data_IF_588918635603
#
_entry.id   IF_588918635603
#
_cell.length_a   1.000
_cell.length_b   1.000
_cell.length_c   1.000
_cell.angle_alpha   90.00
_cell.angle_beta   90.00
_cell.angle_gamma   90.00
#
_symmetry.space_group_name_H-M   'P 1'
#
loop_
_entity.id
_entity.type
_entity.pdbx_description
1 polymer ?
#
# COMPACT_ATOMS: atom_id res chain seq x y z
N UNK A 1 2.39 14.65 -14.40
CA UNK A 1 3.46 13.84 -13.67
C UNK A 1 4.83 13.35 -14.42
N UNK A 2 4.17 12.64 -16.08
CA UNK A 2 5.68 11.98 -16.19
C UNK A 2 6.82 12.99 -16.85
N UNK A 3 6.23 14.80 -16.81
CA UNK A 3 6.89 15.57 -17.49
C UNK A 3 7.38 16.41 -16.22
N UNK A 4 7.41 16.14 -14.68
CA UNK A 4 7.75 16.71 -13.80
C UNK A 4 8.25 15.73 -13.12
N UNK A 5 8.11 14.37 -12.81
CA UNK A 5 8.72 13.30 -11.78
C UNK A 5 10.46 13.51 -11.68
N UNK A 6 10.99 13.59 -12.88
CA UNK A 6 12.15 13.81 -12.27
C UNK A 6 13.03 14.68 -11.98
N UNK A 7 13.07 16.04 -12.51
CA UNK A 7 13.11 17.20 -12.46
C UNK A 7 12.64 17.37 -10.69
N UNK A 8 11.33 17.44 -10.51
CA UNK A 8 10.68 18.46 -9.47
C UNK A 8 10.25 17.42 -8.23
N UNK A 9 10.68 16.40 -8.76
CA UNK A 9 10.85 15.15 -7.53
C UNK A 9 11.48 14.44 -7.42
N UNK A 10 12.42 13.75 -8.11
CA UNK A 10 13.83 12.90 -7.76
C UNK A 10 15.16 13.86 -7.75
N UNK A 11 14.99 14.98 -8.53
CA UNK A 11 16.18 15.51 -8.57
C UNK A 11 16.13 16.35 -6.99
N UNK A 12 14.77 16.97 -7.32
CA UNK A 12 14.73 17.99 -5.93
C UNK A 12 14.75 17.09 -4.60
N UNK A 13 14.77 15.46 -4.29
CA UNK A 13 14.76 14.81 -3.19
C UNK A 13 16.11 14.79 -2.42
N UNK A 14 17.09 14.62 -4.39
CA UNK A 14 18.51 14.83 -4.14
C UNK A 14 19.37 15.63 -3.83
N UNK A 15 19.01 16.54 -3.91
CA UNK A 15 19.15 18.40 -3.51
C UNK A 15 19.24 18.33 -2.02
N UNK A 16 18.27 17.73 -1.41
CA UNK A 16 17.49 17.94 -0.30
C UNK A 16 17.97 16.77 0.74
N UNK A 17 18.72 16.18 0.15
CA UNK A 17 20.03 15.29 0.78
C UNK A 17 19.42 13.82 0.98
N UNK A 18 18.11 13.64 0.38
CA UNK A 18 18.01 12.32 0.44
C UNK A 18 18.36 11.24 -0.21
N UNK A 19 18.08 9.55 -0.15
CA UNK A 19 19.27 8.93 -1.23
C UNK A 19 18.07 7.89 -1.64
N UNK A 20 18.64 7.41 -2.75
CA UNK A 20 17.66 5.94 -3.43
C UNK A 20 18.55 4.97 -3.24
N UNK A 21 17.99 3.68 -3.20
CA UNK A 21 18.61 2.28 -3.17
C UNK A 21 19.16 2.59 -4.88
N UNK A 22 20.48 1.82 -5.01
CA UNK A 22 21.14 2.25 -6.60
C UNK A 22 19.76 1.06 -7.51
N UNK A 23 18.87 0.34 -7.18
CA UNK A 23 18.32 -0.96 -8.23
C UNK A 23 17.02 -0.10 -8.40
N UNK A 24 16.38 -0.37 -9.54
CA UNK A 24 15.03 0.01 -9.85
C UNK A 24 14.51 -1.23 -9.79
N UNK A 25 13.44 -1.22 -8.82
CA UNK A 25 12.27 -2.66 -8.60
C UNK A 25 11.28 -2.40 -9.89
N UNK A 26 10.92 -3.27 -10.35
CA UNK A 26 9.93 -3.76 -11.29
C UNK A 26 8.73 -4.32 -10.71
N UNK A 27 7.77 -3.14 -9.46
CA UNK A 27 6.80 -3.91 -8.54
C UNK A 27 5.43 -4.48 -9.77
N UNK A 28 4.82 -3.76 -9.98
CA UNK A 28 3.47 -4.52 -10.41
C UNK A 28 3.49 -4.27 -11.97
N UNK A 29 3.72 -5.33 -12.61
CA UNK A 29 3.53 -5.32 -13.86
C UNK A 29 2.47 -5.66 -15.00
N UNK A 30 1.13 -5.53 -14.24
CA UNK A 30 -0.27 -5.76 -14.82
C UNK A 30 0.17 -6.91 -15.46
N UNK A 31 -0.71 -7.84 -15.37
CA UNK A 31 -0.96 -9.09 -16.11
C UNK A 31 -1.40 -9.36 -17.63
N UNK A 32 -2.12 -8.14 -18.09
CA UNK A 32 -2.82 -8.18 -19.77
C UNK A 32 -2.48 -6.27 -19.95
N UNK A 33 -1.82 -5.20 -18.89
CA UNK A 33 -2.30 -3.59 -19.32
C UNK A 33 -0.92 -3.43 -19.73
N UNK A 34 -1.08 -2.63 -20.83
CA UNK A 34 -0.37 -1.84 -21.51
C UNK A 34 0.52 -0.72 -20.83
N UNK A 35 1.43 -0.59 -20.53
CA UNK A 35 2.17 0.53 -20.38
C UNK A 35 3.45 0.36 -18.95
N UNK A 36 3.46 -0.58 -18.31
CA UNK A 36 4.43 -0.62 -17.39
C UNK A 36 5.28 -2.10 -18.05
N UNK A 37 6.07 -1.24 -18.92
CA UNK A 37 6.73 -2.31 -19.53
C UNK A 37 8.35 -1.98 -18.80
N UNK A 38 8.67 -1.20 -17.84
CA UNK A 38 9.90 -0.44 -17.83
C UNK A 38 9.75 -0.81 -15.92
N UNK A 39 11.12 -0.70 -15.04
CA UNK A 39 11.54 -1.26 -13.95
C UNK A 39 11.33 0.47 -13.43
N UNK A 40 10.66 0.90 -12.11
CA UNK A 40 10.36 2.85 -12.12
C UNK A 40 10.84 2.43 -10.65
N UNK A 41 10.23 1.99 -9.97
CA UNK A 41 9.93 1.71 -8.43
C UNK A 41 11.33 1.96 -7.81
N UNK A 42 11.44 3.04 -7.48
CA UNK A 42 12.77 3.76 -6.40
C UNK A 42 12.66 3.59 -5.26
N UNK A 43 13.26 2.81 -4.55
CA UNK A 43 13.13 2.37 -2.83
C UNK A 43 14.17 3.48 -2.02
N UNK A 44 13.40 4.54 -1.29
CA UNK A 44 14.02 5.67 -0.75
C UNK A 44 14.99 4.83 0.53
N UNK A 45 16.43 5.17 0.54
CA UNK A 45 17.33 4.71 1.56
C UNK A 45 16.75 5.83 2.57
N UNK A 46 16.57 5.07 3.64
CA UNK A 46 15.76 5.44 4.78
C UNK A 46 14.04 5.56 5.20
N UNK A 47 13.30 4.88 4.12
CA UNK A 47 11.87 4.70 3.68
C UNK A 47 11.35 6.13 4.14
N UNK A 48 10.12 5.71 4.02
CA UNK A 48 8.88 7.09 4.56
C UNK A 48 9.60 7.63 5.42
N UNK A 49 10.31 7.29 7.02
CA UNK A 49 10.48 7.87 7.94
C UNK A 49 11.05 8.18 7.77
N UNK A 50 12.62 7.91 6.58
CA UNK A 50 13.54 9.33 6.83
C UNK A 50 13.67 10.25 6.11
N UNK A 51 12.56 9.70 4.57
CA UNK A 51 12.01 11.46 4.50
C UNK A 51 11.10 12.31 5.39
N UNK A 52 10.25 11.99 5.61
CA UNK A 52 9.69 13.03 7.26
C UNK A 52 9.99 13.67 7.80
N UNK A 53 11.46 12.79 8.31
CA UNK A 53 12.31 13.51 9.47
C UNK A 53 13.45 13.98 8.57
N UNK A 54 13.08 14.47 7.30
CA UNK A 54 14.03 15.13 6.38
C UNK A 54 13.52 16.41 6.75
N UNK A 55 12.21 16.39 6.11
CA UNK A 55 11.71 17.70 5.93
C UNK A 55 11.28 18.58 7.28
N UNK A 56 11.03 17.49 8.41
CA UNK A 56 11.02 18.10 9.55
C UNK A 56 12.21 18.67 9.67
N UNK A 57 13.18 18.36 9.66
CA UNK A 57 14.60 18.91 9.85
C UNK A 57 14.76 20.27 8.94
N UNK A 58 14.16 20.29 7.76
CA UNK A 58 14.16 21.17 6.90
C UNK A 58 12.89 22.62 7.40
N UNK A 59 12.52 22.57 7.88
CA UNK A 59 11.34 22.95 8.64
C UNK A 59 12.14 24.04 9.29
N UNK A 60 12.48 22.94 10.49
CA UNK A 60 13.10 23.12 12.09
C UNK A 60 14.29 24.19 11.51
N UNK A 61 15.21 24.04 10.25
CA UNK A 61 16.59 24.29 10.58
C UNK A 61 16.22 25.98 9.53
N UNK A 62 15.29 26.06 9.15
CA UNK A 62 14.77 26.86 8.20
C UNK A 62 14.95 28.39 8.23
N UNK A 63 15.31 29.92 7.61
CA UNK A 63 15.31 30.37 7.94
C UNK A 63 14.07 31.45 8.17
N UNK A 64 13.36 31.46 7.94
CA UNK A 64 11.44 31.41 8.76
C UNK A 64 11.42 30.63 9.59
N UNK A 65 11.78 30.07 10.37
CA UNK A 65 10.97 29.13 11.38
C UNK A 65 10.33 29.58 11.83
N UNK A 66 11.05 30.65 12.49
CA UNK A 66 9.93 31.95 13.10
C UNK A 66 8.90 32.53 13.15
N UNK A 67 8.68 32.31 11.52
CA UNK A 67 7.37 32.10 10.62
C UNK A 67 6.06 31.42 10.80
N UNK A 68 6.38 30.23 11.61
CA UNK A 68 5.33 28.80 11.55
C UNK A 68 5.56 28.54 12.62
N UNK A 69 3.95 28.72 12.61
CA UNK A 69 2.96 28.17 13.60
C UNK A 69 2.48 26.59 13.19
N UNK A 70 3.00 25.71 14.18
CA UNK A 70 2.62 24.34 14.18
C UNK A 70 1.33 24.37 15.60
N UNK A 71 0.04 24.11 15.11
CA UNK A 71 -0.93 23.59 16.15
C UNK A 71 -1.14 22.19 16.41
N UNK A 72 -0.87 21.73 17.09
CA UNK A 72 -1.22 20.12 17.58
C UNK A 72 -2.09 19.70 18.18
N UNK A 73 -3.18 18.44 18.34
CA UNK A 73 -4.52 18.40 18.73
C UNK A 73 -5.65 19.77 18.14
N UNK A 74 -5.16 20.08 16.88
CA UNK A 74 -5.94 20.81 16.64
C UNK A 74 -6.89 20.00 15.54
N UNK A 75 -7.96 19.61 16.06
CA UNK A 75 -8.96 18.73 14.57
C UNK A 75 -9.88 19.52 13.73
N UNK A 76 -9.08 20.07 12.19
CA UNK A 76 -9.95 21.00 11.94
C UNK A 76 -11.46 20.46 11.01
N UNK A 77 -12.67 20.99 10.94
CA UNK A 77 -13.90 20.71 11.01
C UNK A 77 -14.51 21.36 10.37
N UNK A 78 -14.46 22.69 9.72
CA UNK A 78 -15.27 23.18 8.51
C UNK A 78 -14.36 24.47 8.31
N UNK A 79 -15.05 24.90 7.37
CA UNK A 79 -14.17 26.61 6.92
C UNK A 79 -15.09 28.07 7.22
N UNK A 80 -14.30 29.19 7.16
CA UNK A 80 -15.30 30.30 7.21
C UNK A 80 -15.14 31.15 6.19
N UNK A 81 -16.31 31.48 5.92
CA UNK A 81 -16.58 31.91 4.57
C UNK A 81 -16.68 33.54 4.59
N UNK A 82 -16.43 34.48 3.27
CA UNK A 82 -16.61 35.99 3.85
C UNK A 82 -17.13 36.02 2.20
N UNK A 83 -18.03 37.06 1.18
CA UNK A 83 -18.21 36.90 0.22
C UNK A 83 -17.63 35.75 -1.13
N UNK A 84 -18.07 34.79 -0.89
CA UNK A 84 -17.69 33.31 -1.54
C UNK A 84 -16.44 33.02 -1.45
N UNK A 85 -15.93 33.69 -0.88
CA UNK A 85 -14.24 32.99 -0.84
C UNK A 85 -13.88 31.89 0.32
N UNK A 86 -13.34 31.37 0.69
CA UNK A 86 -12.78 30.89 1.99
C UNK A 86 -11.92 31.94 2.67
N UNK A 87 -11.60 31.97 3.59
CA UNK A 87 -11.44 33.18 4.28
C UNK A 87 -10.31 32.82 5.65
N UNK A 88 -10.79 31.32 6.60
CA UNK A 88 -10.22 30.47 7.47
C UNK A 88 -10.45 29.13 7.45
N UNK A 89 -10.55 28.50 8.62
CA UNK A 89 -11.15 27.15 9.25
C UNK A 89 -11.57 27.23 10.24
N UNK A 90 -12.57 26.32 10.90
CA UNK A 90 -12.92 26.36 12.58
C UNK A 90 -12.09 25.05 12.48
N UNK A 91 -11.64 24.68 13.71
CA UNK A 91 -11.21 23.78 14.38
C UNK A 91 -11.72 23.17 15.52
N UNK A 92 -11.55 21.88 16.64
CA UNK A 92 -11.86 21.98 17.83
C UNK A 92 -9.85 21.47 18.38
N UNK A 93 -9.61 22.63 19.33
CA UNK A 93 -8.84 22.28 19.98
C UNK A 93 -9.36 20.64 21.04
N UNK A 94 -8.79 19.48 20.34
CA UNK A 94 -8.65 18.47 21.25
C UNK A 94 -8.28 18.10 22.67
N UNK A 95 -7.29 18.77 23.08
CA UNK A 95 -7.06 18.86 24.58
C UNK A 95 -7.36 19.58 25.00
N UNK A 96 -8.31 20.68 24.99
CA UNK A 96 -8.88 21.66 25.83
C UNK A 96 -10.92 21.77 25.30
N UNK A 97 -10.84 21.20 24.37
CA UNK A 97 -12.50 20.69 23.94
C UNK A 97 -13.15 22.16 23.38
N UNK A 98 -12.35 23.16 23.06
CA UNK A 98 -12.81 24.20 22.95
C UNK A 98 -12.85 24.82 21.12
N UNK A 99 -13.51 25.43 20.87
CA UNK A 99 -13.27 25.91 19.27
C UNK A 99 -12.43 26.85 18.81
N UNK A 100 -11.61 27.08 17.80
CA UNK A 100 -10.91 27.63 17.42
C UNK A 100 -11.10 27.87 15.69
N UNK A 101 -10.70 29.30 15.82
CA UNK A 101 -10.81 30.00 14.41
C UNK A 101 -9.54 30.66 14.35
N UNK A 102 -9.15 30.03 12.68
CA UNK A 102 -8.41 30.33 12.13
C UNK A 102 -8.46 30.96 10.63
N UNK A 103 -7.83 32.40 10.89
CA UNK A 103 -7.92 33.12 9.64
C UNK A 103 -6.67 33.26 8.58
N UNK A 104 -6.72 33.49 7.42
CA UNK A 104 -5.68 33.12 6.13
C UNK A 104 -6.38 33.76 4.90
N UNK A 105 -5.27 34.41 3.94
CA UNK A 105 -5.61 34.17 2.83
C UNK A 105 -5.85 33.23 1.69
N UNK A 106 -5.10 31.97 2.16
CA UNK A 106 -4.91 30.82 1.42
C UNK A 106 -4.76 29.90 2.29
N UNK A 107 -5.56 28.76 2.24
CA UNK A 107 -5.85 27.45 2.85
C UNK A 107 -5.53 26.25 2.21
N UNK A 108 -4.51 25.27 2.59
CA UNK A 108 -4.53 24.42 1.72
C UNK A 108 -5.20 22.90 2.82
N UNK A 109 -5.39 21.98 1.87
CA UNK A 109 -5.90 20.99 2.66
C UNK A 109 -4.78 19.54 2.00
N UNK A 110 -4.19 19.15 3.07
CA UNK A 110 -3.53 18.35 3.22
C UNK A 110 -3.64 16.79 4.20
N UNK A 111 -5.21 16.60 4.46
CA UNK A 111 -5.33 15.28 5.35
C UNK A 111 -5.64 14.63 4.85
N UNK A 112 -5.10 14.03 3.89
CA UNK A 112 -4.83 12.24 3.88
C UNK A 112 -6.54 12.18 3.03
N UNK A 113 -6.57 10.86 2.74
CA UNK A 113 -7.60 10.07 2.15
C UNK A 113 -8.38 9.46 2.87
N UNK A 114 -9.46 8.67 2.65
CA UNK A 114 -10.26 8.23 3.61
C UNK A 114 -10.15 6.39 3.70
N UNK A 115 -8.93 5.98 3.56
CA UNK A 115 -8.52 4.97 3.65
C UNK A 115 -8.79 4.36 5.23
N UNK A 116 -8.89 5.10 6.61
CA UNK A 116 -8.88 4.57 7.59
C UNK A 116 -10.05 4.78 8.15
N UNK A 117 -10.89 4.70 7.28
CA UNK A 117 -12.48 4.73 7.92
C UNK A 117 -12.91 3.53 6.77
N UNK A 118 -13.36 2.78 7.50
CA UNK A 118 -13.39 1.53 6.56
C UNK A 118 -15.36 1.32 6.18
N UNK A 119 -16.01 2.07 6.89
CA UNK A 119 -17.22 2.47 6.84
C UNK A 119 -17.59 2.93 5.78
N UNK A 120 -17.01 3.81 5.17
CA UNK A 120 -16.51 4.99 3.90
C UNK A 120 -15.77 4.18 2.82
N UNK A 121 -14.99 3.47 3.34
CA UNK A 121 -14.22 2.56 2.42
C UNK A 121 -15.33 1.35 1.59
N UNK A 122 -16.01 0.90 2.69
CA UNK A 122 -17.49 0.17 2.07
C UNK A 122 -18.62 0.99 1.23
N UNK A 123 -18.76 2.26 1.93
CA UNK A 123 -19.92 2.95 1.13
C UNK A 123 -20.02 3.70 -0.51
N UNK A 124 -18.52 3.20 -0.61
CA UNK A 124 -17.73 3.70 -2.09
C UNK A 124 -16.90 2.50 -2.66
N UNK A 125 -17.23 1.76 -1.77
CA UNK A 125 -17.03 0.27 -2.63
C UNK A 125 -16.78 0.17 -4.31
N UNK A 126 -16.02 -0.51 -5.06
CA UNK A 126 -15.51 -0.43 -6.42
C UNK A 126 -16.79 -1.07 -7.21
N UNK A 127 -17.98 -0.71 -7.47
CA UNK A 127 -18.76 -2.08 -8.02
C UNK A 127 -18.60 -2.58 -8.94
N UNK A 128 -17.56 -3.21 -9.65
CA UNK A 128 -17.13 -3.95 -10.74
C UNK A 128 -16.64 -4.96 -9.92
N UNK A 129 -15.72 -4.93 -8.61
CA UNK A 129 -16.12 -5.89 -7.94
C UNK A 129 -16.62 -6.71 -7.07
N UNK A 130 -17.88 -6.42 -7.39
CA UNK A 130 -19.24 -6.80 -6.63
C UNK A 130 -19.05 -6.51 -5.24
N UNK A 131 -20.03 -6.88 -4.46
CA UNK A 131 -20.14 -6.55 -2.28
C UNK A 131 -18.57 -6.43 -2.10
N UNK A 132 -18.50 -5.11 -1.12
CA UNK A 132 -17.86 -5.13 -0.26
C UNK A 132 -17.45 -6.17 0.92
N UNK A 133 -16.59 -6.47 0.98
CA UNK A 133 -15.99 -7.85 1.81
C UNK A 133 -16.72 -7.46 3.43
N UNK A 134 -17.43 -8.62 3.93
CA UNK A 134 -17.30 -8.20 5.59
C UNK A 134 -16.17 -7.88 6.57
N UNK A 135 -14.95 -8.49 6.07
CA UNK A 135 -13.97 -8.19 6.99
C UNK A 135 -12.68 -7.21 5.68
N UNK A 136 -11.95 -6.30 5.84
CA UNK A 136 -11.37 -5.51 5.53
C UNK A 136 -10.76 -4.89 6.85
N UNK A 137 -9.34 -5.02 6.60
CA UNK A 137 -8.20 -4.68 7.54
C UNK A 137 -7.73 -2.60 7.17
N UNK A 138 -7.73 -2.14 8.17
CA UNK A 138 -7.30 -0.82 8.04
C UNK A 138 -5.59 -0.85 7.93
N UNK A 139 -5.62 -0.49 6.66
CA UNK A 139 -3.32 -0.46 6.63
C UNK A 139 -3.49 1.14 6.22
N UNK A 140 -4.64 1.60 6.52
CA UNK A 140 -4.15 3.86 6.06
C UNK A 140 -3.95 3.87 7.58
N UNK A 141 -3.34 5.02 8.07
CA UNK A 141 -3.83 6.07 9.05
C UNK A 141 -4.95 5.90 9.70
N UNK A 142 -5.32 6.20 11.19
CA UNK A 142 -6.80 6.49 11.63
C UNK A 142 -7.16 7.58 11.08
N UNK A 143 -6.16 8.64 10.99
CA UNK A 143 -7.05 10.12 10.58
C UNK A 143 -7.30 10.76 9.35
N UNK A 144 -6.90 9.51 8.43
CA UNK A 144 -6.93 9.80 7.16
C UNK A 144 -8.44 9.04 6.48
N UNK A 145 -9.71 9.70 7.32
CA UNK A 145 -11.19 9.64 7.50
C UNK A 145 -11.73 9.97 6.73
N UNK A 146 -11.32 10.74 5.66
CA UNK A 146 -12.47 11.64 4.50
C UNK A 146 -12.96 12.42 5.28
N UNK A 147 -12.79 12.70 6.74
CA UNK A 147 -13.52 14.37 7.22
C UNK A 147 -13.46 15.50 6.03
N UNK A 148 -12.57 15.63 5.85
CA UNK A 148 -12.73 16.88 4.75
C UNK A 148 -12.99 16.63 3.50
N UNK A 149 -12.88 15.58 3.02
CA UNK A 149 -14.19 15.47 1.56
C UNK A 149 -15.35 16.06 2.06
N UNK A 150 -16.10 15.71 3.35
CA UNK A 150 -17.23 15.55 3.60
C UNK A 150 -17.31 17.16 3.87
N UNK A 151 -16.60 17.70 4.61
CA UNK A 151 -16.70 19.25 4.91
C UNK A 151 -16.34 20.04 3.50
N UNK A 152 -15.82 19.60 2.93
CA UNK A 152 -15.32 20.57 1.04
C UNK A 152 -16.60 20.41 0.30
N UNK A 153 -17.34 18.84 0.43
CA UNK A 153 -18.18 18.90 -0.31
C UNK A 153 -19.77 19.63 -0.05
N UNK A 154 -19.55 19.87 1.14
CA UNK A 154 -20.58 20.80 2.04
C UNK A 154 -20.04 22.31 1.40
N UNK A 155 -19.24 22.77 1.11
CA UNK A 155 -18.75 23.98 1.05
C UNK A 155 -18.97 24.37 -0.64
N UNK A 156 -18.88 23.40 -1.20
CA UNK A 156 -19.52 23.07 -3.10
C UNK A 156 -18.65 22.79 -3.65
N UNK A 157 -17.40 22.10 -3.12
CA UNK A 157 -16.43 21.50 -3.82
C UNK A 157 -16.73 20.22 -3.97
N UNK A 158 -15.98 20.02 -5.71
CA UNK A 158 -15.91 18.58 -6.29
C UNK A 158 -15.24 17.37 -6.11
N UNK A 159 -15.31 16.47 -5.22
CA UNK A 159 -15.48 15.19 -4.58
C UNK A 159 -15.37 14.25 -5.92
N UNK A 160 -14.27 13.62 -6.39
CA UNK A 160 -14.60 12.61 -7.42
C UNK A 160 -13.95 11.12 -7.04
N UNK A 161 -13.91 10.21 -7.78
CA UNK A 161 -13.44 9.13 -7.84
C UNK A 161 -13.21 7.95 -6.35
N UNK A 162 -13.93 8.81 -5.51
CA UNK A 162 -13.97 7.97 -4.23
C UNK A 162 -14.17 6.60 -4.45
N UNK A 163 -14.75 5.83 -5.26
CA UNK A 163 -14.53 4.28 -5.99
C UNK A 163 -13.12 3.73 -6.00
N UNK A 164 -12.32 4.41 -5.86
CA UNK A 164 -10.88 4.63 -7.15
C UNK A 164 -10.06 4.37 -5.76
N UNK A 165 -9.40 3.15 -5.01
CA UNK A 165 -8.76 2.83 -4.05
C UNK A 165 -7.81 1.62 -4.33
N UNK A 166 -6.34 2.20 -4.04
CA UNK A 166 -5.58 1.37 -3.84
C UNK A 166 -5.44 -0.20 -2.53
N UNK A 167 -6.02 -0.59 -2.75
CA UNK A 167 -6.30 -2.04 -1.64
C UNK A 167 -5.61 -2.84 -2.13
N UNK A 168 -5.02 -3.76 -1.34
CA UNK A 168 -4.19 -4.97 -1.53
C UNK A 168 -5.28 -5.76 -0.70
N UNK A 169 -4.60 -7.53 -1.22
CA UNK A 169 -5.20 -8.63 -1.36
C UNK A 169 -4.54 -9.10 -0.56
N UNK A 170 -3.37 -8.58 0.72
CA UNK A 170 -2.49 -9.03 1.17
C UNK A 170 -2.27 -8.48 2.89
N UNK A 171 -3.24 -8.30 3.10
CA UNK A 171 -3.36 -7.89 4.64
C UNK A 171 -3.24 -8.90 6.13
N UNK A 172 -3.06 -8.98 6.90
CA UNK A 172 -3.38 -9.74 8.34
C UNK A 172 -3.22 -8.42 9.40
N UNK A 173 -4.00 -9.06 10.55
CA UNK A 173 -4.04 -8.10 11.77
C UNK A 173 -2.65 -7.16 11.96
N UNK A 174 -2.69 -6.33 12.56
CA UNK A 174 -0.74 -5.94 13.08
C UNK A 174 -0.92 -6.71 14.22
N UNK A 175 0.40 -6.87 14.57
CA UNK A 175 0.65 -7.63 15.52
C UNK A 175 0.63 -7.20 16.96
N UNK A 176 1.27 -5.70 16.60
CA UNK A 176 1.34 -4.91 17.38
C UNK A 176 0.39 -3.43 17.20
N UNK A 177 -1.15 -3.63 17.08
CA UNK A 177 -1.99 -2.41 16.38
C UNK A 177 -1.69 -1.22 17.60
N UNK A 178 -1.70 -0.30 16.99
CA UNK A 178 -1.27 1.49 17.33
C UNK A 178 -3.01 1.93 17.31
N UNK A 179 -4.05 1.42 16.35
CA UNK A 179 -5.72 1.42 17.08
C UNK A 179 -6.41 0.16 16.44
N UNK A 180 -7.50 -0.32 16.75
CA UNK A 180 -8.22 -1.22 16.76
C UNK A 180 -8.20 -1.01 15.26
N UNK A 181 -8.72 -2.58 14.89
CA UNK A 181 -8.67 -2.76 13.23
C UNK A 181 -7.36 -2.85 12.12
N UNK A 182 -6.24 -2.13 12.96
CA UNK A 182 -5.18 -1.90 12.34
C UNK A 182 -4.90 -3.05 11.43
N UNK A 183 -4.34 -3.27 10.53
CA UNK A 183 -4.13 -3.97 9.46
C UNK A 183 -2.26 -4.01 8.78
N UNK A 184 -1.54 -4.81 9.03
CA UNK A 184 -0.42 -4.74 8.35
C UNK A 184 -0.24 -5.58 6.92
N UNK A 185 0.12 -4.70 6.03
CA UNK A 185 0.43 -5.06 4.44
C UNK A 185 1.62 -5.61 3.97
N UNK A 186 1.50 -6.86 3.72
CA UNK A 186 2.74 -8.04 3.14
C UNK A 186 2.61 -7.71 2.12
N UNK A 187 4.18 -7.74 1.44
CA UNK A 187 4.74 -8.92 0.48
C UNK A 187 4.60 -9.68 0.32
N UNK A 188 3.28 -10.72 -0.45
CA UNK A 188 3.42 -12.03 -0.26
C UNK A 188 4.51 -12.60 -1.38
N UNK A 189 4.86 -13.63 -1.25
CA UNK A 189 5.93 -14.87 -1.79
C UNK A 189 5.32 -15.56 -3.15
N UNK A 190 6.47 -14.72 -4.21
CA UNK A 190 5.76 -15.09 -5.79
C UNK A 190 5.82 -16.58 -5.90
N UNK A 191 6.71 -17.71 -5.02
CA UNK A 191 7.08 -18.74 -5.45
C UNK A 191 6.08 -19.48 -4.11
N UNK A 192 4.71 -18.86 -3.41
CA UNK A 192 3.95 -19.08 -2.81
C UNK A 192 3.05 -19.86 -3.57
N UNK A 193 1.90 -20.79 -3.24
CA UNK A 193 0.52 -21.26 -3.49
C UNK A 193 -0.67 -20.39 -3.00
N UNK A 194 -1.23 -19.43 -3.70
CA UNK A 194 -2.64 -18.72 -3.32
C UNK A 194 -3.43 -19.74 -3.15
N UNK A 195 -4.48 -19.81 -1.98
CA UNK A 195 -5.48 -20.68 -2.01
C UNK A 195 -6.66 -20.26 -1.24
N UNK A 196 -7.78 -20.29 -1.80
CA UNK A 196 -8.96 -19.91 -0.74
C UNK A 196 -9.31 -21.17 0.17
N UNK A 197 -10.44 -20.71 0.82
CA UNK A 197 -10.80 -20.90 2.13
C UNK A 197 -11.06 -22.65 2.66
N UNK A 198 -11.16 -23.01 1.58
CA UNK A 198 -11.21 -24.67 0.91
C UNK A 198 -9.61 -25.72 0.73
N UNK A 199 -8.59 -25.01 0.86
CA UNK A 199 -7.75 -25.31 0.30
C UNK A 199 -7.17 -25.36 -1.10
N UNK A 200 -8.12 -24.92 -2.09
CA UNK A 200 -7.70 -24.78 -3.56
C UNK A 200 -7.41 -23.71 -4.33
N UNK A 201 -6.61 -24.23 -4.74
CA UNK A 201 -6.07 -22.93 -5.67
C UNK A 201 -6.83 -21.97 -6.17
N UNK A 202 -6.39 -20.58 -5.88
CA UNK A 202 -7.04 -19.77 -6.66
C UNK A 202 -6.67 -20.00 -8.13
N UNK A 203 -7.77 -19.74 -9.09
CA UNK A 203 -7.43 -20.35 -10.73
C UNK A 203 -8.69 -19.29 -11.54
N UNK A 204 -8.83 -19.63 -12.70
CA UNK A 204 -7.65 -20.70 -13.37
C UNK A 204 -6.51 -20.09 -13.26
N UNK A 205 -6.32 -18.51 -13.96
CA UNK A 205 -4.95 -18.16 -13.59
C UNK A 205 -4.18 -17.98 -12.36
N UNK A 206 -3.25 -18.42 -11.81
CA UNK A 206 -2.92 -18.11 -10.72
C UNK A 206 -2.86 -16.88 -10.10
N UNK A 207 -3.08 -16.51 -8.87
CA UNK A 207 -2.68 -15.04 -8.12
C UNK A 207 -1.22 -15.22 -7.90
N UNK A 208 -0.60 -14.26 -8.75
CA UNK A 208 1.13 -14.27 -8.17
C UNK A 208 0.93 -12.27 -7.59
N UNK A 209 0.97 -12.15 -6.50
CA UNK A 209 1.93 -10.56 -6.01
C UNK A 209 2.53 -9.81 -7.00
N UNK A 210 2.32 -8.25 -7.51
CA UNK A 210 3.39 -7.59 -8.10
C UNK A 210 2.67 -8.00 -9.30
N UNK A 211 1.76 -8.03 -9.88
CA UNK A 211 1.44 -8.00 -11.26
C UNK A 211 0.45 -7.44 -11.80
N UNK A 212 -0.56 -7.68 -10.75
CA UNK A 212 -1.75 -6.92 -10.75
C UNK A 212 -2.77 -7.10 -9.95
N UNK A 213 -2.52 -5.52 -9.21
CA UNK A 213 -3.50 -5.57 -7.73
C UNK A 213 -4.36 -5.46 -7.70
N UNK A 214 -5.16 -4.73 -8.45
CA UNK A 214 -6.37 -4.19 -8.63
C UNK A 214 -7.46 -5.71 -9.48
N UNK A 215 -5.98 -6.75 -10.37
CA UNK A 215 -7.40 -8.20 -10.31
C UNK A 215 -7.07 -8.78 -9.32
N UNK A 216 -5.88 -9.02 -8.49
CA UNK A 216 -5.90 -9.53 -7.28
C UNK A 216 -7.22 -9.28 -6.18
N UNK A 217 -7.12 -7.64 -6.16
CA UNK A 217 -8.25 -7.17 -4.97
C UNK A 217 -10.04 -7.72 -6.05
N UNK A 218 -10.22 -7.73 -6.62
CA UNK A 218 -11.68 -8.16 -7.17
C UNK A 218 -11.63 -9.62 -7.19
N UNK A 219 -10.88 -11.05 -7.66
CA UNK A 219 -10.37 -11.56 -7.59
C UNK A 219 -11.47 -12.13 -5.77
N UNK A 220 -10.01 -12.03 -5.11
CA UNK A 220 -10.10 -11.78 -3.55
C UNK A 220 -11.81 -11.53 -3.33
N UNK A 221 -12.46 -9.92 -3.93
CA UNK A 221 -13.75 -9.27 -2.99
C UNK A 221 -14.76 -10.12 -3.79
N UNK A 222 -14.62 -11.38 -4.29
CA UNK A 222 -15.92 -12.43 -5.49
C UNK A 222 -15.56 -13.79 -4.76
N UNK A 223 -14.58 -13.71 -3.40
CA UNK A 223 -15.14 -15.31 -2.56
C UNK A 223 -15.96 -15.08 -1.58
N UNK A 224 -16.36 -16.50 -1.50
CA UNK A 224 -17.09 -17.17 -0.54
C UNK A 224 -17.17 -16.33 0.90
N UNK A 225 -15.49 -16.65 1.32
CA UNK A 225 -14.98 -16.04 2.63
C UNK A 225 -14.22 -14.81 2.25
N UNK A 226 -14.38 -13.86 3.58
CA UNK A 226 -13.55 -12.72 3.01
C UNK A 226 -11.95 -13.02 3.45
N UNK A 227 -11.19 -14.17 3.58
CA UNK A 227 -9.79 -14.46 3.64
C UNK A 227 -9.43 -15.43 2.68
N UNK A 228 -8.06 -15.54 2.44
CA UNK A 228 -7.71 -16.29 1.49
C UNK A 228 -5.67 -16.75 2.39
N UNK A 229 -5.61 -17.70 1.84
CA UNK A 229 -4.29 -18.98 2.29
C UNK A 229 -2.99 -18.45 1.48
N UNK A 230 -1.88 -17.67 1.66
CA UNK A 230 -0.57 -17.88 1.39
C UNK A 230 0.17 -19.55 2.13
N UNK A 231 0.95 -20.62 0.98
CA UNK A 231 1.06 -21.78 1.46
C UNK A 231 2.63 -21.73 0.46
N UNK A 232 3.35 -21.43 1.48
CA UNK A 232 5.23 -22.01 0.81
C UNK A 232 5.63 -22.57 2.58
N UNK A 233 7.55 -22.60 1.70
CA UNK A 233 8.09 -22.99 2.80
C UNK A 233 9.28 -21.90 3.29
N UNK A 234 10.35 -22.44 4.48
CA UNK A 234 10.84 -21.64 4.74
C UNK A 234 11.57 -20.98 4.20
N UNK A 235 12.47 -21.64 3.21
CA UNK A 235 13.33 -21.33 2.01
C UNK A 235 13.17 -20.19 1.23
N UNK A 236 11.57 -20.09 0.73
CA UNK A 236 10.86 -19.10 0.58
C UNK A 236 10.80 -17.97 0.98
N UNK A 237 10.27 -18.33 2.07
CA UNK A 237 9.67 -17.26 3.19
C UNK A 237 11.10 -16.23 3.02
N UNK A 238 12.59 -16.84 3.93
CA UNK A 238 13.52 -16.10 3.91
C UNK A 238 13.72 -15.13 3.01
N UNK A 239 13.74 -15.51 1.62
CA UNK A 239 13.91 -14.90 0.29
C UNK A 239 13.22 -13.97 -0.19
N UNK A 240 11.30 -14.22 -0.07
CA UNK A 240 10.68 -13.48 -0.81
C UNK A 240 9.75 -12.82 0.11
N UNK A 241 9.79 -13.35 1.31
CA UNK A 241 8.31 -12.60 2.07
C UNK A 241 9.08 -11.10 2.77
N UNK A 242 8.03 -9.82 2.68
CA UNK A 242 8.38 -8.73 3.11
C UNK A 242 7.10 -8.71 3.50
N UNK A 243 7.23 -7.12 4.46
CA UNK A 243 6.70 -6.52 5.10
C UNK A 243 6.14 -4.73 4.70
N UNK A 244 5.35 -4.17 4.48
CA UNK A 244 5.39 -2.78 5.00
C UNK A 244 5.76 -1.96 5.64
N UNK A 245 6.04 -0.92 5.53
CA UNK A 245 6.24 -0.38 6.92
C UNK A 245 7.79 -0.34 7.32
N UNK A 246 8.19 1.11 8.08
CA UNK A 246 9.50 1.33 8.78
C UNK A 246 9.67 0.33 9.32
N UNK A 247 9.22 0.33 10.45
CA UNK A 247 9.42 -0.74 11.77
C UNK A 247 9.72 -2.37 11.61
N UNK A 248 9.23 -2.64 10.38
CA UNK A 248 9.68 -4.20 9.98
C UNK A 248 11.38 -3.99 8.97
N UNK A 249 11.31 -2.65 8.73
CA UNK A 249 12.61 -2.53 7.12
C UNK A 249 13.58 -1.52 7.74
N UNK A 250 14.17 -2.22 9.42
CA UNK A 250 14.90 -1.42 10.04
C UNK A 250 16.39 -1.23 9.31
N UNK A 251 17.16 -2.14 8.66
CA UNK A 251 18.29 -1.84 7.92
C UNK A 251 18.02 -1.05 6.74
N UNK A 252 17.25 -0.50 6.02
CA UNK A 252 16.66 0.12 5.36
C UNK A 252 16.89 1.46 6.11
N UNK A 253 15.43 1.35 7.29
CA UNK A 253 15.19 3.06 8.14
C UNK A 253 16.50 3.39 8.27
N UNK A 254 17.19 2.67 9.16
CA UNK A 254 18.41 2.94 10.15
C UNK A 254 19.66 2.91 8.93
N UNK A 255 19.63 3.21 7.84
CA UNK A 255 20.62 2.96 6.69
C UNK A 255 22.19 1.80 7.03
N UNK A 256 21.77 0.47 7.48
CA UNK A 256 22.35 0.01 7.81
C UNK A 256 22.93 -1.23 6.39
N UNK A 257 24.10 -0.72 5.53
CA UNK A 257 24.25 -1.19 4.61
C UNK A 257 24.40 -2.48 4.68
N UNK A 258 25.35 -2.89 5.04
CA UNK A 258 26.03 -4.08 5.26
C UNK A 258 24.73 -5.25 5.87
N UNK A 259 24.21 -4.95 6.65
CA UNK A 259 23.19 -5.98 7.41
C UNK A 259 21.89 -5.97 6.49
N UNK A 260 22.08 -4.98 5.60
CA UNK A 260 20.65 -5.07 4.44
C UNK A 260 21.45 -5.87 3.38
N UNK A 261 22.48 -5.76 3.08
CA UNK A 261 23.00 -6.67 2.02
C UNK A 261 23.38 -8.03 2.18
N UNK A 262 23.42 -8.34 4.01
CA UNK A 262 23.68 -9.96 4.17
C UNK A 262 22.18 -10.57 4.51
N UNK A 263 20.85 -9.35 4.45
CA UNK A 263 19.36 -10.32 4.52
C UNK A 263 19.13 -10.46 2.77
N UNK A 264 19.36 -9.58 1.70
CA UNK A 264 19.13 -9.37 0.37
C UNK A 264 20.07 -11.11 0.03
N UNK A 265 21.40 -11.27 0.59
CA UNK A 265 22.27 -12.47 -0.32
C UNK A 265 21.77 -13.52 0.45
N UNK A 266 21.32 -13.46 2.20
CA UNK A 266 21.26 -15.09 2.63
C UNK A 266 19.71 -15.06 3.22
N UNK A 267 19.03 -13.94 2.96
CA UNK A 267 17.73 -14.31 3.36
C UNK A 267 17.14 -13.51 4.60
N UNK A 268 16.06 -12.72 4.78
CA UNK A 268 15.48 -11.96 5.67
C UNK A 268 14.92 -12.87 7.24
N UNK A 269 16.20 -14.30 7.67
CA UNK A 269 15.96 -14.85 9.16
C UNK A 269 14.96 -13.65 10.13
N UNK A 270 15.44 -12.79 10.60
CA UNK A 270 14.96 -12.16 11.09
C UNK A 270 13.23 -11.69 11.21
N UNK A 271 13.17 -11.42 10.09
CA UNK A 271 11.59 -10.99 9.80
C UNK A 271 10.54 -11.97 10.02
N UNK A 272 11.33 -13.21 9.17
CA UNK A 272 10.53 -14.46 9.78
C UNK A 272 10.43 -14.56 10.65
N UNK A 273 11.45 -14.53 11.76
CA UNK A 273 11.64 -15.68 13.24
C UNK A 273 10.79 -14.46 13.93
N UNK A 274 10.49 -13.26 13.53
CA UNK A 274 9.57 -12.29 14.12
C UNK A 274 8.17 -12.04 13.73
N UNK A 275 7.30 -12.33 12.73
CA UNK A 275 6.43 -12.99 12.14
C UNK A 275 5.68 -14.13 12.71
N UNK A 276 6.66 -15.10 13.01
CA UNK A 276 6.44 -16.26 13.56
C UNK A 276 5.71 -16.26 15.03
N UNK A 277 6.49 -15.10 15.70
CA UNK A 277 6.54 -15.23 17.23
C UNK A 277 5.67 -14.36 17.37
N UNK A 278 4.82 -13.34 16.90
CA UNK A 278 4.12 -12.38 16.78
C UNK A 278 2.87 -11.99 16.33
N UNK A 279 2.88 -13.11 15.20
CA UNK A 279 1.24 -13.29 15.10
C UNK A 279 0.87 -14.44 14.47
N UNK A 280 -0.55 -14.91 14.73
CA UNK A 280 -0.81 -16.10 14.72
C UNK A 280 -1.74 -15.92 13.69
N UNK A 281 -1.69 -15.40 12.45
CA UNK A 281 -1.82 -15.26 11.20
C UNK A 281 -0.94 -15.83 10.29
N UNK A 282 0.11 -16.11 10.64
CA UNK A 282 1.73 -16.95 10.48
C UNK A 282 2.02 -18.36 10.73
N UNK A 283 1.10 -19.03 10.87
CA UNK A 283 1.27 -20.53 11.22
C UNK A 283 2.55 -21.32 10.25
N UNK A 284 2.96 -21.67 11.23
CA UNK A 284 4.61 -22.87 10.83
C UNK A 284 4.29 -24.41 11.41
N UNK A 285 4.38 -25.25 10.61
CA UNK A 285 4.40 -26.72 10.97
C UNK A 285 5.95 -27.35 9.99
N UNK A 286 5.94 -28.33 10.47
CA UNK A 286 6.91 -29.44 9.74
C UNK A 286 6.06 -30.33 8.65
N UNK A 287 5.01 -30.93 9.19
CA UNK A 287 4.12 -31.31 7.84
C UNK A 287 2.80 -30.61 7.73
N UNK A 288 2.34 -30.96 6.59
CA UNK A 288 1.35 -30.40 5.59
C UNK A 288 0.57 -30.69 6.64
N UNK A 289 0.11 -31.75 7.28
CA UNK A 289 -1.20 -32.80 7.87
C UNK A 289 -1.33 -31.59 8.84
N UNK A 290 -0.42 -31.91 9.83
CA UNK A 290 -0.09 -30.49 10.94
C UNK A 290 -0.55 -29.00 10.36
N UNK A 291 0.09 -28.55 9.66
CA UNK A 291 -0.47 -27.03 8.64
C UNK A 291 -1.52 -27.36 9.05
N UNK A 292 -2.72 -27.52 7.92
CA UNK A 292 -3.90 -27.82 7.91
C UNK A 292 -4.72 -27.72 8.96
N UNK A 293 -4.21 -28.96 10.30
CA UNK A 293 -5.08 -28.40 11.17
C UNK A 293 -5.04 -27.52 12.10
N UNK A 294 -3.82 -26.93 12.03
CA UNK A 294 -3.85 -25.02 12.59
C UNK A 294 -4.47 -24.62 11.38
N UNK A 295 -3.98 -24.33 10.55
CA UNK A 295 -4.90 -23.52 9.55
C UNK A 295 -6.53 -23.39 9.91
N UNK A 296 -7.36 -24.68 10.34
CA UNK A 296 -8.72 -24.69 10.47
C UNK A 296 -9.12 -24.31 12.34
N UNK A 297 -8.06 -24.45 12.79
CA UNK A 297 -8.17 -24.33 14.39
C UNK A 297 -8.16 -22.56 14.38
N UNK A 298 -7.32 -22.11 13.59
CA UNK A 298 -7.05 -20.46 13.65
C UNK A 298 -8.78 -20.02 13.29
N UNK A 299 -9.57 -20.80 12.45
CA UNK A 299 -10.54 -20.35 11.80
C UNK A 299 -11.50 -20.70 12.93
N UNK A 300 -11.53 -21.58 13.91
CA UNK A 300 -12.60 -22.36 14.67
C UNK A 300 -13.50 -23.38 13.99
N UNK A 301 -12.74 -23.90 12.53
CA UNK A 301 -13.85 -24.50 11.34
C UNK A 301 -13.10 -25.96 10.66
N UNK A 302 -13.47 -26.31 9.88
CA UNK A 302 -12.98 -27.42 9.40
C UNK A 302 -13.19 -26.96 7.62
N UNK A 303 -13.12 -26.09 7.52
CA UNK A 303 -13.12 -25.71 5.62
C UNK A 303 -11.61 -25.90 5.09
N UNK A 304 -10.89 -25.75 5.49
CA UNK A 304 -9.59 -26.67 5.00
C UNK A 304 -9.41 -27.89 4.88
N UNK A 305 -9.81 -28.19 3.57
CA UNK A 305 -9.68 -29.48 3.35
C UNK A 305 -8.09 -30.39 2.83
N UNK A 306 -7.55 -31.60 4.08
CA UNK A 306 -6.56 -31.92 3.66
C UNK A 306 -5.95 -32.30 2.62
N UNK A 307 -6.93 -33.05 1.83
CA UNK A 307 -6.69 -34.02 0.48
C UNK A 307 -6.96 -32.72 -0.79
N UNK A 308 -7.48 -31.83 -0.80
CA UNK A 308 -7.58 -30.62 -1.64
C UNK A 308 -6.11 -30.15 -1.42
N UNK A 309 -5.81 -29.96 -0.59
CA UNK A 309 -4.35 -28.67 0.03
C UNK A 309 -3.37 -29.50 -0.87
N UNK A 310 -3.13 -30.78 -0.35
CA UNK A 310 -1.97 -32.19 -0.41
C UNK A 310 -2.20 -31.91 -1.95
N UNK A 311 -3.39 -32.29 -3.21
CA UNK A 311 -3.49 -32.34 -4.40
C UNK A 311 -2.64 -31.31 -5.07
N UNK A 312 -3.41 -30.22 -4.70
CA UNK A 312 -2.48 -28.93 -5.52
C UNK A 312 -0.60 -28.60 -5.05
N UNK A 313 -0.43 -29.03 -3.98
CA UNK A 313 1.21 -28.80 -3.51
C UNK A 313 1.43 -29.79 -4.32
N UNK A 314 1.08 -31.10 -4.44
CA UNK A 314 1.73 -31.91 -5.45
C UNK A 314 1.86 -31.74 -7.15
N UNK A 315 0.71 -31.41 -7.51
CA UNK A 315 -0.03 -30.97 -8.73
C UNK A 315 1.46 -30.08 -9.17
N UNK A 316 1.55 -28.79 -8.26
CA UNK A 316 2.57 -27.89 -8.36
C UNK A 316 4.09 -28.40 -8.07
N UNK A 317 4.56 -29.04 -7.57
CA UNK A 317 5.88 -29.66 -7.44
C UNK A 317 6.16 -30.52 -8.20
N UNK A 318 5.31 -31.39 -8.66
CA UNK A 318 5.43 -32.47 -10.02
C UNK A 318 5.55 -31.50 -11.40
N UNK A 319 4.62 -30.17 -11.66
CA UNK A 319 5.23 -29.29 -12.30
C UNK A 319 6.63 -28.60 -12.40
N UNK A 320 6.81 -28.26 -11.12
CA UNK A 320 8.60 -27.49 -11.30
C UNK A 320 9.15 -28.72 -11.45
N UNK A 321 8.94 -30.30 -11.52
CA UNK A 321 9.98 -31.47 -11.85
C UNK A 321 10.23 -31.30 -13.29
N UNK A 322 9.24 -31.36 -14.20
CA UNK A 322 8.99 -30.97 -15.55
C UNK A 322 10.22 -30.40 -16.26
N UNK A 323 10.57 -28.96 -15.53
CA UNK A 323 11.34 -28.27 -16.03
C UNK A 323 10.84 -27.13 -16.78
N UNK A 324 11.66 -26.08 -17.36
CA UNK A 324 11.41 -24.88 -17.69
C UNK A 324 10.48 -24.83 -18.76
N UNK A 325 10.90 -25.83 -19.71
CA UNK A 325 10.99 -26.41 -21.04
C UNK A 325 9.32 -26.78 -21.31
N UNK A 326 8.88 -27.02 -20.18
CA UNK A 326 7.93 -28.12 -19.46
C UNK A 326 6.62 -27.62 -18.97
N UNK A 327 6.66 -26.42 -18.40
CA UNK A 327 5.86 -25.94 -17.78
C UNK A 327 4.32 -25.13 -18.29
N UNK A 328 3.54 -25.61 -17.83
CA UNK A 328 2.08 -25.26 -18.18
C UNK A 328 1.27 -24.79 -17.20
N UNK A 329 1.98 -23.79 -16.35
CA UNK A 329 1.46 -22.98 -15.70
C UNK A 329 2.28 -21.68 -15.27
N UNK A 330 1.15 -20.58 -15.24
CA UNK A 330 1.31 -19.01 -15.85
C UNK A 330 2.12 -18.41 -14.65
N UNK A 331 1.70 -19.42 -12.92
CA UNK A 331 3.20 -18.77 -11.93
C UNK A 331 4.11 -18.84 -12.47
N UNK A 332 4.33 -20.14 -12.62
CA UNK A 332 5.63 -20.61 -13.02
C UNK A 332 6.49 -19.81 -13.57
N UNK A 333 5.82 -19.44 -15.05
CA UNK A 333 5.96 -18.81 -16.26
C UNK A 333 6.70 -16.97 -15.91
N UNK A 334 6.03 -16.63 -15.22
CA UNK A 334 5.64 -15.15 -14.34
C UNK A 334 6.78 -14.97 -13.15
N UNK A 335 6.95 -15.88 -12.70
CA UNK A 335 8.20 -15.81 -11.97
C UNK A 335 9.73 -15.69 -12.56
N UNK A 336 9.61 -16.95 -13.74
CA UNK A 336 11.06 -16.95 -14.38
C UNK A 336 11.20 -15.84 -15.18
N UNK A 337 9.93 -14.80 -15.75
CA UNK A 337 10.46 -13.33 -16.31
C UNK A 337 10.39 -12.44 -15.20
N UNK A 338 9.75 -12.69 -14.00
CA UNK A 338 10.04 -12.14 -13.32
C UNK A 338 12.15 -11.63 -12.89
N UNK A 339 12.83 -12.86 -12.80
CA UNK A 339 13.64 -12.79 -12.27
C UNK A 339 14.57 -13.07 -13.56
N UNK A 340 13.99 -12.80 -14.63
CA UNK A 340 14.98 -11.34 -16.06
C UNK A 340 15.45 -10.00 -15.73
N UNK A 341 14.95 -10.12 -14.53
CA UNK A 341 15.37 -8.28 -14.02
C UNK A 341 16.31 -8.49 -12.94
N UNK A 342 17.22 -8.05 -13.25
CA UNK A 342 18.41 -8.18 -11.93
C UNK A 342 17.98 -8.07 -10.27
N UNK A 343 17.40 -6.84 -10.18
CA UNK A 343 16.63 -6.80 -8.60
C UNK A 343 15.71 -7.63 -8.36
N UNK A 344 14.83 -8.12 -9.06
CA UNK A 344 13.77 -9.16 -8.87
C UNK A 344 14.38 -10.56 -8.50
N UNK A 345 15.29 -10.92 -9.37
CA UNK A 345 16.21 -12.15 -9.16
C UNK A 345 16.75 -12.05 -8.14
N UNK A 346 17.17 -10.96 -6.98
CA UNK A 346 17.92 -11.26 -5.54
C UNK A 346 16.85 -11.62 -5.02
N UNK A 347 15.76 -10.60 -5.38
CA UNK A 347 14.68 -11.14 -4.04
C UNK A 347 13.60 -12.57 -4.55
N UNK A 348 13.65 -13.31 -5.26
CA UNK A 348 12.91 -14.12 -6.20
C UNK A 348 13.71 -15.35 -5.86
N UNK A 349 13.48 -16.06 -5.00
CA UNK A 349 13.88 -17.71 -5.37
C UNK A 349 13.63 -18.65 -6.90
N UNK A 350 14.50 -19.37 -7.52
CA UNK A 350 14.14 -19.72 -8.50
C UNK A 350 12.83 -20.90 -8.34
N UNK A 351 11.62 -20.92 -9.28
CA UNK A 351 10.69 -21.54 -9.29
C UNK A 351 11.42 -23.29 -8.29
N UNK A 352 10.81 -23.65 -7.14
CA UNK A 352 10.95 -24.50 -6.12
C UNK A 352 9.69 -25.18 -5.68
N UNK A 353 9.80 -26.86 -5.26
CA UNK A 353 8.79 -27.46 -4.83
C UNK A 353 8.12 -26.63 -3.20
N UNK A 354 6.90 -26.93 -3.22
CA UNK A 354 6.40 -26.51 -1.55
C UNK A 354 7.10 -27.44 -0.87
N UNK A 355 7.00 -28.86 -0.62
CA UNK A 355 7.45 -30.17 -0.14
C UNK A 355 8.97 -30.42 -0.40
N UNK A 356 9.68 -29.70 -1.26
CA UNK A 356 11.48 -29.93 -0.83
C UNK A 356 11.89 -30.19 -0.11
N UNK A 357 12.69 -31.33 -0.03
CA UNK A 357 13.72 -31.55 0.88
C UNK A 357 14.94 -30.63 1.12
N UNK A 358 14.64 -30.21 2.43
CA UNK A 358 15.65 -29.31 3.21
C UNK A 358 15.17 -27.74 3.07
N UNK A 359 14.03 -27.89 2.71
CA UNK A 359 13.46 -26.52 2.63
C UNK A 359 13.03 -25.85 4.01
N UNK A 360 12.80 -26.53 4.72
CA UNK A 360 13.10 -26.15 6.37
C UNK A 360 10.86 -26.36 6.40
N UNK A 361 10.38 -26.22 7.42
CA UNK A 361 8.94 -26.30 7.57
C UNK A 361 8.19 -25.15 7.08
N UNK A 362 7.08 -25.92 7.04
CA UNK A 362 5.96 -25.29 5.84
C UNK A 362 5.32 -24.15 6.57
N UNK A 363 4.50 -23.19 6.01
CA UNK A 363 4.36 -21.49 6.70
C UNK A 363 2.78 -21.63 5.44
N UNK A 364 2.10 -21.21 6.50
CA UNK A 364 0.45 -20.71 5.72
C UNK A 364 0.05 -19.09 6.38
N UNK A 365 0.03 -18.33 5.35
CA UNK A 365 -0.03 -16.72 5.94
C UNK A 365 -1.49 -16.59 5.59
N UNK A 366 -2.74 -16.29 6.39
CA UNK A 366 -3.86 -16.23 6.41
C UNK A 366 -4.40 -14.36 6.10
N UNK A 367 -4.29 -14.37 4.96
CA UNK A 367 -4.60 -13.31 4.18
C UNK A 367 -6.00 -12.65 4.18
N UNK A 368 -6.03 -11.13 4.19
CA UNK A 368 -7.26 -10.59 4.03
C UNK A 368 -7.25 -9.06 2.85
N UNK A 369 -8.34 -8.50 2.40
CA UNK A 369 -8.30 -7.35 1.56
C UNK A 369 -8.10 -6.13 2.82
N UNK A 370 -7.06 -5.63 2.13
CA UNK A 370 -6.40 -4.48 3.21
C UNK A 370 -6.80 -2.91 2.61
N UNK A 371 -7.41 -2.16 3.63
CA UNK A 371 -7.75 -0.59 3.21
C UNK A 371 -6.02 0.09 2.96
N UNK A 372 -5.76 0.51 2.06
CA UNK A 372 -4.32 1.53 2.03
C UNK A 372 -4.81 3.30 1.62
N UNK A 373 -4.85 3.21 0.49
CA UNK A 373 -4.98 4.90 -0.35
C UNK A 373 -6.09 5.02 -0.80
N UNK A 374 -6.16 6.45 -1.14
CA UNK A 374 -7.52 6.76 -1.95
C UNK A 374 -7.02 7.44 -3.64
N UNK A 375 -7.41 7.34 -4.49
CA UNK A 375 -6.98 7.45 -5.58
C UNK A 375 -7.87 8.64 -6.12
N UNK A 376 -9.09 8.69 -5.96
CA UNK A 376 -10.08 9.37 -5.57
C UNK A 376 -9.61 10.66 -4.73
N UNK A 377 -10.31 12.04 -4.86
CA UNK A 377 -10.79 12.79 -3.92
C UNK A 377 -11.30 14.19 -4.29
N UNK A 378 -10.77 15.10 -3.24
CA UNK A 378 -10.73 16.60 -3.68
C UNK A 378 -10.79 17.38 -5.32
N UNK A 379 -11.22 17.76 -5.96
CA UNK A 379 -10.78 17.69 -8.23
C UNK A 379 -10.42 19.00 -7.85
N UNK A 380 -8.86 19.45 -8.11
CA UNK A 380 -8.38 20.93 -8.31
C UNK A 380 -7.90 20.44 -9.61
N UNK A 381 -7.72 22.13 -10.41
CA UNK A 381 -6.50 22.13 -11.56
C UNK A 381 -5.09 21.68 -10.87
N UNK A 382 -4.64 22.11 -12.33
CA UNK A 382 -2.63 22.21 -12.29
C UNK A 382 -2.15 22.79 -11.20
N UNK A 383 -2.78 23.46 -10.96
CA UNK A 383 -2.37 24.56 -9.92
C UNK A 383 -2.24 24.53 -8.42
N UNK A 384 -2.92 22.90 -7.86
CA UNK A 384 -4.09 22.56 -6.96
C UNK A 384 -4.50 23.21 -6.01
N UNK A 385 -5.83 24.29 -7.11
CA UNK A 385 -6.88 24.89 -6.43
C UNK A 385 -7.92 24.07 -6.49
N UNK A 386 -8.71 23.94 -5.35
CA UNK A 386 -10.07 23.19 -5.42
C UNK A 386 -11.18 23.58 -6.62
N UNK A 387 -12.01 23.01 -7.43
CA UNK A 387 -12.32 23.11 -8.07
C UNK A 387 -14.10 22.83 -7.48
N UNK A 388 -14.83 24.19 -7.94
CA UNK A 388 -16.19 23.75 -7.32
C UNK A 388 -16.95 22.72 -8.54
N UNK A 389 -18.32 22.54 -8.03
CA UNK A 389 -18.97 21.81 -9.06
C UNK A 389 -19.10 21.84 -10.75
N UNK A 390 -18.97 23.09 -10.72
CA UNK A 390 -19.20 23.48 -12.39
C UNK A 390 -17.83 23.43 -12.96
N UNK A 391 -16.79 23.09 -12.23
CA UNK A 391 -15.14 23.09 -12.60
C UNK A 391 -14.61 24.70 -12.50
N UNK A 392 -14.85 25.49 -12.00
CA UNK A 392 -14.28 26.73 -11.40
C UNK A 392 -13.67 26.85 -10.32
N UNK A 393 -11.92 27.51 -9.90
CA UNK A 393 -11.49 27.43 -8.78
C UNK A 393 -12.09 28.35 -7.49
N UNK A 394 -12.27 27.60 -6.44
CA UNK A 394 -12.64 28.32 -5.27
C UNK A 394 -11.71 28.90 -4.32
N UNK A 395 -11.63 30.30 -5.10
CA UNK A 395 -11.17 31.31 -4.26
C UNK A 395 -10.26 30.75 -2.78
N UNK A 396 -9.01 31.01 -2.47
CA UNK A 396 -8.17 31.24 -1.38
C UNK A 396 -8.12 29.12 -1.05
N UNK A 397 -8.60 28.98 -1.49
CA UNK A 397 -8.63 27.25 -1.22
C UNK A 397 -8.37 25.98 -2.32
N UNK A 398 -6.62 25.38 -1.48
CA UNK A 398 -6.21 24.17 -2.46
C UNK A 398 -6.28 23.16 -1.45
N UNK A 399 -5.85 22.20 -2.31
CA UNK A 399 -5.67 20.89 -1.91
C UNK A 399 -5.02 19.85 -2.73
N UNK A 400 -3.89 19.06 -1.74
CA UNK A 400 -2.76 18.66 -2.04
C UNK A 400 -2.77 16.79 -1.31
N UNK A 401 -1.62 16.49 -2.02
CA UNK A 401 -1.38 15.11 -1.21
C UNK A 401 -2.49 14.09 -1.94
N UNK A 402 -2.86 13.19 -0.98
CA UNK A 402 -3.82 12.25 -1.72
C UNK A 402 -5.09 12.87 -1.09
N UNK A 403 -5.50 14.06 -0.53
CA UNK A 403 -6.81 14.42 -0.09
C UNK A 403 -7.14 15.05 -1.44
N UNK A 404 -6.54 15.42 -2.10
CA UNK A 404 -6.85 15.71 -3.77
C UNK A 404 -6.85 14.52 -4.77
N UNK A 405 -6.19 13.40 -4.20
CA UNK A 405 -6.45 12.18 -4.87
C UNK A 405 -4.85 12.39 -5.83
N UNK A 406 -4.96 11.01 -6.44
CA UNK A 406 -4.04 11.01 -7.40
C UNK A 406 -4.15 11.40 -8.93
N UNK A 407 -4.34 11.81 -9.32
CA UNK A 407 -5.17 12.38 -11.16
C UNK A 407 -7.12 11.91 -11.11
N UNK A 408 -7.61 11.82 -9.72
CA UNK A 408 -8.75 11.91 -10.27
C UNK A 408 -8.82 10.30 -10.20
N UNK A 409 -7.84 9.27 -9.62
CA UNK A 409 -8.22 7.76 -9.23
C UNK A 409 -7.55 7.45 -10.82
N UNK A 410 -7.38 8.03 -11.97
CA UNK A 410 -7.60 7.44 -13.10
C UNK A 410 -6.62 6.43 -13.80
N UNK A 411 -5.85 6.80 -14.69
CA UNK A 411 -5.24 5.23 -15.10
C UNK A 411 -4.42 4.70 -14.40
N UNK A 412 -4.04 5.62 -12.69
CA UNK A 412 -3.49 4.51 -11.98
C UNK A 412 -3.85 3.71 -11.08
N UNK A 413 -5.30 3.91 -10.55
CA UNK A 413 -6.09 3.26 -10.35
C UNK A 413 -6.13 1.45 -11.01
N UNK A 414 -6.23 1.65 -12.39
CA UNK A 414 -6.25 0.48 -12.64
C UNK A 414 -5.51 -0.39 -13.79
N UNK A 415 -4.15 0.54 -13.34
CA UNK A 415 -2.85 -0.52 -14.31
C UNK A 415 -1.66 -0.50 -13.34
N UNK A 416 -1.87 -0.32 -12.06
CA UNK A 416 -0.90 -0.67 -11.30
C UNK A 416 0.75 0.10 -11.36
N UNK A 417 0.46 1.38 -11.09
CA UNK A 417 1.22 2.72 -10.91
C UNK A 417 2.01 2.19 -9.43
N UNK A 418 2.59 1.56 -9.38
CA UNK A 418 3.24 1.84 -7.69
C UNK A 418 4.22 2.25 -7.59
N UNK A 419 4.67 3.10 -6.41
CA UNK A 419 5.33 4.46 -6.30
C UNK A 419 5.05 5.73 -6.48
N UNK A 420 4.05 6.14 -7.05
CA UNK A 420 3.45 7.21 -7.24
C UNK A 420 2.87 7.55 -6.43
N UNK A 421 2.72 7.71 -5.32
CA UNK A 421 1.78 8.34 -4.46
C UNK A 421 2.67 9.07 -3.34
N UNK A 422 3.96 8.63 -2.98
CA UNK A 422 4.36 10.31 -2.60
C UNK A 422 5.38 11.12 -3.41
N UNK A 423 4.99 10.45 -4.52
CA UNK A 423 6.00 11.76 -5.77
C UNK A 423 4.38 12.61 -5.91
N UNK A 424 3.61 12.36 -5.96
CA UNK A 424 2.39 13.04 -6.20
C UNK A 424 1.84 13.93 -5.22
N UNK A 425 1.99 13.15 -4.11
CA UNK A 425 1.98 14.32 -2.64
C UNK A 425 3.23 15.95 -2.97
N UNK A 426 4.23 15.46 -2.96
CA UNK A 426 5.65 16.25 -3.27
C UNK A 426 4.77 17.36 -4.39
N UNK A 427 4.76 16.60 -5.96
CA UNK A 427 4.23 17.27 -7.15
C UNK A 427 3.21 18.23 -6.57
N UNK A 428 1.96 17.60 -6.03
CA UNK A 428 0.94 18.81 -5.97
C UNK A 428 0.89 19.62 -4.74
N UNK A 429 1.99 19.74 -3.47
CA UNK A 429 2.34 20.56 -2.39
C UNK A 429 3.02 21.63 -2.98
N UNK A 430 3.97 20.91 -4.30
CA UNK A 430 5.41 22.34 -4.87
C UNK A 430 4.15 22.96 -5.67
N UNK A 431 3.30 22.19 -6.34
CA UNK A 431 2.08 23.52 -7.44
C UNK A 431 1.49 24.20 -6.20
N UNK A 432 0.89 23.84 -5.75
CA UNK A 432 0.01 25.34 -4.69
C UNK A 432 0.84 26.39 -3.67
N UNK A 433 2.37 25.49 -3.59
CA UNK A 433 3.02 26.40 -2.76
C UNK A 433 3.77 27.85 -3.98
N UNK A 434 3.74 26.94 -5.31
CA UNK A 434 4.05 28.41 -6.30
C UNK A 434 3.24 28.73 -6.97
N UNK A 435 1.78 28.26 -7.02
CA UNK A 435 0.43 29.23 -7.67
C UNK A 435 0.19 30.15 -6.20
N UNK A 436 0.59 29.71 -5.01
CA UNK A 436 0.11 30.64 -3.91
C UNK A 436 1.13 31.67 -3.84
N UNK A 437 2.39 31.70 -4.00
CA UNK A 437 3.46 32.56 -4.31
C UNK A 437 3.73 33.56 -5.60
N UNK A 438 3.00 33.44 -6.45
CA UNK A 438 2.40 33.97 -7.66
C UNK A 438 1.53 35.26 -7.91
N UNK A 439 0.78 35.10 -6.66
CA UNK A 439 -0.42 35.67 -6.10
C UNK A 439 -0.81 36.48 -5.08
#
# INVERSE_FOLDING_TARGET
YVDHCSKDVYEWLIQHGLKFLPAVNWVERGQYGEGNCLPRYHVLWGTGFGLVQRFISLIKTHVNRHKITICYEHKVNGFIKSNGSIKGCKAIDESLSVPREFYAKHIVVAAGGMGGNLKKVRDNWYSPWGKAPSEILNGSHKYADGLMHDVLVDEGAKVTHLDKMWNYAAGIPHPNPSFEGEGLSLIPCKNALWLDHTGKRIGPEPLVTGFDTNELCRRVSQLEQPYTWQLFNWKIAIKEFAVSGAEHNINIRDKHWFAFLKEVLLGNHRLIKQMKAQSDHFIVADKLSTLVVKMNALNNNDFVNYDAVKAQVEQYDKMIQKGPRLWNDDQLRRIQHARSWRSDKLRTCKPQGILTDGSGPLIAVKLRLISRKSLGGIQTDLQSRVLDTRGNPIDGLFAVGEAAGFGGGGASGFKSLEGTFLSGCILTARAAAKSICEH
#
